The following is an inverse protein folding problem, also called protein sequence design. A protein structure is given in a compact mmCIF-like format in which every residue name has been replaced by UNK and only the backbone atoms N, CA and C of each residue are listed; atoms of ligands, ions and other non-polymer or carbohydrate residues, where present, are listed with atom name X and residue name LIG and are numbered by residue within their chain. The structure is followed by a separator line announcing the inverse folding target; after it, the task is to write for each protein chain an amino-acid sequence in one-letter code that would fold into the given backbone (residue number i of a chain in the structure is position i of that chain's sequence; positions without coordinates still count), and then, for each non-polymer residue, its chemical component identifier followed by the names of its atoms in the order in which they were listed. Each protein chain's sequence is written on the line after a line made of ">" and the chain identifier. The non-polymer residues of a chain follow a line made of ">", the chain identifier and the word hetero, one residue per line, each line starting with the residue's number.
data_IF_312686158431
#
_entry.id   IF_312686158431
#
_cell.length_a   1.000
_cell.length_b   1.000
_cell.length_c   1.000
_cell.angle_alpha   90.00
_cell.angle_beta   90.00
_cell.angle_gamma   90.00
#
_symmetry.space_group_name_H-M   'P 1'
#
loop_
_entity.id
_entity.type
_entity.pdbx_description
1 polymer ?
#
# COMPACT_ATOMS: atom_id res chain seq x y z
N UNK A 1 -10.05 16.42 -15.48
CA UNK A 1 -9.98 14.85 -15.76
C UNK A 1 -8.89 14.14 -15.23
N UNK A 2 -9.32 13.20 -14.18
CA UNK A 2 -7.84 12.00 -13.65
C UNK A 2 -7.74 11.43 -14.89
N UNK A 3 -6.54 11.45 -15.09
CA UNK A 3 -6.67 10.54 -16.56
C UNK A 3 -5.97 9.32 -16.72
N UNK A 4 -5.93 8.59 -15.25
CA UNK A 4 -5.76 7.36 -15.04
C UNK A 4 -6.53 6.85 -13.93
N UNK A 5 -7.20 7.24 -13.25
CA UNK A 5 -8.04 6.52 -12.17
C UNK A 5 -8.88 7.70 -11.61
N UNK A 6 -10.46 7.22 -11.46
CA UNK A 6 -11.45 8.43 -10.68
C UNK A 6 -11.21 9.14 -10.17
N UNK A 7 -10.95 7.98 -8.71
CA UNK A 7 -10.60 8.97 -7.33
C UNK A 7 -9.00 7.67 -6.78
N UNK A 8 -8.41 8.05 -5.98
CA UNK A 8 -7.18 7.36 -5.08
C UNK A 8 -8.43 6.53 -4.44
N UNK A 9 -7.87 5.04 -4.16
CA UNK A 9 -8.84 3.84 -3.29
C UNK A 9 -8.85 4.41 -2.13
N UNK A 10 -9.42 4.17 -1.29
CA UNK A 10 -9.09 4.03 0.48
C UNK A 10 -8.32 3.13 0.84
N UNK A 11 -7.47 3.14 1.83
CA UNK A 11 -7.01 1.75 2.82
C UNK A 11 -8.34 2.03 3.73
N UNK A 12 -8.71 0.36 3.71
CA UNK A 12 -9.75 -0.25 4.73
C UNK A 12 -9.73 -0.17 5.94
N UNK A 13 -8.20 -0.01 6.80
CA UNK A 13 -8.26 0.25 8.10
C UNK A 13 -7.71 1.67 8.42
N UNK A 14 -7.38 2.45 7.27
CA UNK A 14 -7.50 3.77 8.26
C UNK A 14 -8.76 5.21 7.44
N UNK A 15 -9.46 4.26 6.52
CA UNK A 15 -9.78 5.43 5.81
C UNK A 15 -9.54 6.10 4.82
N UNK A 16 -7.83 6.36 5.31
CA UNK A 16 -7.06 7.46 4.13
C UNK A 16 -6.80 6.97 2.91
N UNK A 17 -6.27 7.93 2.33
CA UNK A 17 -6.05 7.32 0.85
C UNK A 17 -4.81 6.50 0.60
N UNK A 18 -4.98 5.66 -0.11
CA UNK A 18 -3.68 4.56 -0.30
C UNK A 18 -1.72 5.30 -0.27
N UNK A 19 -1.02 4.60 -0.15
CA UNK A 19 -0.07 5.21 -0.24
C UNK A 19 0.88 4.67 -1.18
N UNK A 20 1.97 5.26 -1.60
CA UNK A 20 2.86 4.76 -2.85
C UNK A 20 4.13 5.37 -2.39
N UNK A 21 5.18 4.45 -2.77
CA UNK A 21 6.81 4.58 -2.50
C UNK A 21 6.96 3.96 -3.32
N UNK A 22 8.78 4.37 -3.84
CA UNK A 22 9.61 4.37 -4.80
C UNK A 22 10.34 3.43 -4.34
N UNK A 23 10.59 1.88 -5.06
CA UNK A 23 11.57 1.42 -4.41
C UNK A 23 12.98 1.41 -5.63
N UNK A 24 13.42 0.54 -5.42
CA UNK A 24 14.93 0.24 -6.46
C UNK A 24 14.55 0.01 -7.47
N UNK A 25 13.23 -0.80 -7.51
CA UNK A 25 13.03 -1.61 -8.45
C UNK A 25 11.49 -1.23 -9.40
N UNK A 26 10.71 -0.28 -8.93
CA UNK A 26 9.73 0.00 -9.17
C UNK A 26 8.98 1.16 -8.42
N UNK A 27 7.58 0.67 -8.41
CA UNK A 27 6.69 1.60 -7.55
C UNK A 27 5.91 -0.08 -7.00
N UNK A 28 5.84 0.72 -5.36
CA UNK A 28 5.00 -0.33 -4.43
C UNK A 28 4.05 1.03 -4.00
N UNK A 29 2.09 0.67 -4.33
CA UNK A 29 1.03 0.94 -3.67
C UNK A 29 0.95 0.15 -2.79
N UNK A 30 0.25 0.85 -1.25
CA UNK A 30 -0.24 0.34 -0.22
C UNK A 30 -0.96 0.60 0.52
N UNK A 31 -1.46 -0.44 1.78
CA UNK A 31 -2.63 -0.14 2.74
C UNK A 31 -1.38 -0.26 4.00
N UNK A 32 -1.68 0.20 5.02
CA UNK A 32 -0.52 -0.05 6.28
C UNK A 32 -1.08 -1.27 6.81
N UNK A 33 -2.22 -1.97 6.66
CA UNK A 33 -2.81 -3.43 7.08
C UNK A 33 -3.25 -3.02 8.53
N UNK A 34 -3.42 -4.09 9.09
CA UNK A 34 -4.66 -4.43 10.11
C UNK A 34 -3.67 -3.89 11.25
N UNK A 35 -2.57 -4.01 11.29
CA UNK A 35 -1.62 -3.58 12.24
C UNK A 35 -1.58 -2.11 12.68
N UNK A 36 -2.14 -1.04 11.37
CA UNK A 36 -1.92 0.18 11.88
C UNK A 36 -0.60 0.82 11.60
N UNK A 37 0.79 -0.09 11.17
CA UNK A 37 1.89 0.59 11.37
C UNK A 37 2.16 0.59 9.88
N UNK A 38 2.66 1.97 9.50
CA UNK A 38 3.31 2.26 8.45
C UNK A 38 4.78 1.70 8.06
N UNK A 39 5.01 0.61 7.54
CA UNK A 39 6.24 -0.20 7.38
C UNK A 39 6.48 0.09 6.11
N UNK A 40 6.29 1.16 5.37
CA UNK A 40 6.65 1.47 4.12
C UNK A 40 6.35 0.85 2.95
N UNK A 41 5.47 -0.15 2.80
CA UNK A 41 5.17 -1.24 1.72
C UNK A 41 5.95 -2.18 2.04
N UNK A 42 6.73 -2.44 3.37
CA UNK A 42 6.93 -4.50 3.42
C UNK A 42 5.82 -5.23 3.27
N UNK A 43 5.83 -6.30 2.60
CA UNK A 43 4.66 -7.50 2.62
C UNK A 43 4.27 -7.43 3.69
N UNK A 44 3.00 -7.76 3.82
CA UNK A 44 2.15 -8.24 4.93
C UNK A 44 2.11 -9.85 5.45
N UNK A 45 3.04 -9.76 6.68
CA UNK A 45 3.26 -11.06 6.94
C UNK A 45 1.77 -12.08 7.45
N UNK A 46 1.77 -13.11 7.19
CA UNK A 46 0.29 -13.40 7.42
C UNK A 46 0.56 -14.44 9.11
N UNK A 47 1.24 -15.05 9.09
CA UNK A 47 1.45 -15.33 10.48
C UNK A 47 1.68 -14.88 11.41
N UNK A 48 1.97 -13.50 11.78
CA UNK A 48 2.14 -12.75 12.41
C UNK A 48 0.76 -11.18 12.50
N UNK A 49 0.31 -11.25 10.95
CA UNK A 49 -0.98 -10.87 10.91
C UNK A 49 -0.47 -9.17 10.75
N UNK A 50 0.85 -8.51 10.52
CA UNK A 50 1.93 -7.33 10.39
C UNK A 50 2.64 -6.81 9.01
N UNK A 51 1.89 -5.90 9.02
CA UNK A 51 2.94 -5.36 7.45
C UNK A 51 1.72 -4.60 6.63
N UNK A 52 2.11 -4.25 5.41
CA UNK A 52 0.81 -3.72 4.72
C UNK A 52 0.75 -4.33 3.63
N UNK A 53 -0.63 -3.81 3.26
CA UNK A 53 -1.15 -4.73 2.22
C UNK A 53 -0.35 -4.21 0.75
N UNK A 54 0.23 -4.76 -0.03
CA UNK A 54 0.90 -4.22 -1.22
C UNK A 54 1.39 -4.57 -3.02
N UNK A 55 0.98 -3.88 -3.59
CA UNK A 55 1.10 -4.01 -4.41
C UNK A 55 1.99 -3.42 -5.45
N UNK A 56 2.91 -4.32 -6.29
CA UNK A 56 4.27 -3.65 -6.56
C UNK A 56 4.17 -3.95 -8.49
N UNK A 57 4.52 -2.82 -9.15
CA UNK A 57 4.38 -2.31 -9.79
C UNK A 57 5.82 -2.44 -10.33
N UNK A 58 6.36 -2.55 -11.94
CA UNK A 58 7.32 -2.91 -12.36
C UNK A 58 8.90 -3.45 -12.08
N UNK A 59 8.55 -4.55 -11.39
CA UNK A 59 9.40 -5.56 -10.93
C UNK A 59 9.43 -6.43 -11.96
#
# INVERSE_FOLDING_TARGET
>A
MPRYLHAVPLDPFTGAALKMARTGDGLVSYSVGADLADDSGRPYDRDTDTGDLSLRLGQ
#
